data_IF_059828195016
#
_entry.id   IF_059828195016
#
_cell.length_a   1.000
_cell.length_b   1.000
_cell.length_c   1.000
_cell.angle_alpha   90.00
_cell.angle_beta   90.00
_cell.angle_gamma   90.00
#
_symmetry.space_group_name_H-M   'P 1'
#
loop_
_entity.id
_entity.type
_entity.pdbx_description
1 polymer ?
#
# COMPACT_ATOMS: atom_id res chain seq x y z
N UNK A 1 -39.79 -36.77 -15.96
CA UNK A 1 -39.47 -35.64 -17.01
C UNK A 1 -38.23 -35.81 -17.77
N UNK A 2 -39.04 -34.98 -19.04
CA UNK A 2 -38.25 -34.63 -20.54
C UNK A 2 -36.92 -34.31 -20.37
N UNK A 3 -36.16 -34.71 -21.50
CA UNK A 3 -34.24 -34.44 -21.18
C UNK A 3 -34.19 -32.84 -21.52
N UNK A 4 -35.36 -32.09 -22.07
CA UNK A 4 -35.49 -31.21 -22.29
C UNK A 4 -35.75 -30.00 -21.20
N UNK A 5 -36.89 -30.64 -20.81
CA UNK A 5 -36.96 -29.92 -18.95
C UNK A 5 -36.07 -29.85 -17.96
N UNK A 6 -35.37 -31.27 -17.64
CA UNK A 6 -34.14 -31.48 -17.07
C UNK A 6 -33.10 -30.45 -17.20
N UNK A 7 -32.66 -30.56 -18.80
CA UNK A 7 -31.34 -28.78 -19.15
C UNK A 7 -31.86 -27.79 -18.86
N UNK A 8 -33.07 -27.66 -18.97
CA UNK A 8 -34.13 -26.00 -18.38
C UNK A 8 -33.75 -25.53 -17.06
N UNK A 9 -34.04 -27.11 -16.25
CA UNK A 9 -33.60 -26.98 -14.50
C UNK A 9 -32.21 -26.80 -14.35
N UNK A 10 -31.64 -27.63 -15.04
CA UNK A 10 -29.96 -27.23 -14.47
C UNK A 10 -29.32 -25.78 -15.20
N UNK A 11 -29.84 -26.01 -16.33
CA UNK A 11 -29.39 -24.24 -16.42
C UNK A 11 -29.84 -23.39 -15.81
N UNK A 12 -30.74 -22.94 -15.04
CA UNK A 12 -31.40 -21.96 -14.10
C UNK A 12 -30.91 -22.16 -12.55
N UNK A 13 -30.74 -23.43 -12.01
CA UNK A 13 -29.74 -24.07 -11.23
C UNK A 13 -28.66 -23.36 -11.23
N UNK A 14 -27.72 -23.59 -12.41
CA UNK A 14 -26.58 -22.94 -12.14
C UNK A 14 -26.10 -21.44 -12.31
N UNK A 15 -27.25 -20.44 -13.01
CA UNK A 15 -27.43 -19.14 -12.78
C UNK A 15 -28.34 -18.90 -11.38
N UNK A 16 -28.95 -19.32 -11.09
CA UNK A 16 -28.90 -19.22 -9.38
C UNK A 16 -28.03 -19.33 -8.57
N UNK A 17 -26.81 -20.50 -8.46
CA UNK A 17 -25.91 -20.58 -7.84
C UNK A 17 -24.21 -19.57 -8.17
N UNK A 18 -24.92 -19.25 -9.68
CA UNK A 18 -23.76 -17.63 -9.79
C UNK A 18 -23.87 -16.76 -9.19
N UNK A 19 -25.18 -16.52 -9.49
CA UNK A 19 -25.96 -15.43 -8.86
C UNK A 19 -25.88 -15.50 -7.36
N UNK A 20 -25.96 -16.16 -6.40
CA UNK A 20 -26.00 -16.36 -5.10
C UNK A 20 -24.15 -16.34 -5.00
N UNK A 21 -23.25 -16.79 -5.72
CA UNK A 21 -21.84 -16.36 -5.67
C UNK A 21 -21.75 -15.21 -5.76
N UNK A 22 -21.51 -14.47 -6.73
CA UNK A 22 -21.44 -13.16 -7.11
C UNK A 22 -22.40 -12.08 -5.81
N UNK A 23 -23.44 -12.28 -5.36
CA UNK A 23 -23.59 -11.64 -4.11
C UNK A 23 -22.74 -11.67 -3.26
N UNK A 24 -22.40 -13.58 -2.76
CA UNK A 24 -21.46 -13.19 -1.96
C UNK A 24 -19.99 -13.02 -1.86
N UNK A 25 -19.84 -12.77 -2.88
CA UNK A 25 -17.94 -12.76 -3.51
C UNK A 25 -17.92 -11.08 -2.44
N UNK A 26 -16.64 -10.90 -1.84
CA UNK A 26 -16.50 -9.79 -1.61
C UNK A 26 -15.74 -8.83 -2.68
N UNK A 27 -16.16 -7.31 -2.63
CA UNK A 27 -15.66 -6.35 -3.65
C UNK A 27 -14.56 -5.84 -3.09
N UNK A 28 -14.00 -5.30 -3.57
CA UNK A 28 -12.68 -4.25 -3.46
C UNK A 28 -13.64 -3.10 -3.67
N UNK A 29 -13.35 -2.53 -2.93
CA UNK A 29 -13.57 -1.07 -3.11
C UNK A 29 -12.16 0.14 -2.74
N UNK A 30 -11.48 0.89 -3.56
CA UNK A 30 -10.40 1.84 -3.51
C UNK A 30 -11.15 2.86 -2.41
N UNK A 31 -9.86 3.28 -2.09
CA UNK A 31 -10.35 4.41 -0.96
C UNK A 31 -9.24 5.65 -1.35
N UNK A 32 -9.05 6.11 -0.41
CA UNK A 32 -8.23 7.65 -0.47
C UNK A 32 -6.78 7.54 -0.50
N UNK A 33 -6.38 7.83 -1.14
CA UNK A 33 -4.83 8.02 -2.01
C UNK A 33 -4.28 9.20 -1.76
N UNK A 34 -2.79 9.26 -1.18
CA UNK A 34 -1.98 9.99 -0.87
C UNK A 34 -0.58 9.19 -1.53
N UNK A 35 0.21 10.35 -2.45
CA UNK A 35 0.96 9.84 -3.22
C UNK A 35 2.22 10.63 -3.20
N UNK A 36 3.20 10.80 -3.38
CA UNK A 36 4.93 11.79 -3.53
C UNK A 36 5.64 10.74 -3.60
N UNK A 37 6.51 11.76 -5.13
CA UNK A 37 7.73 11.76 -5.67
C UNK A 37 8.77 12.33 -5.11
N UNK A 38 9.71 11.57 -5.12
CA UNK A 38 11.11 12.15 -4.82
C UNK A 38 12.06 11.46 -5.13
N UNK A 39 12.72 12.37 -5.74
CA UNK A 39 14.30 11.59 -6.57
C UNK A 39 15.55 12.51 -5.99
N UNK A 40 17.06 11.61 -6.19
CA UNK A 40 18.27 12.16 -5.56
C UNK A 40 19.21 11.60 -6.03
N UNK A 41 20.51 12.07 -6.26
CA UNK A 41 21.58 11.97 -7.23
C UNK A 41 22.65 12.27 -6.30
N UNK A 42 23.92 11.24 -6.77
CA UNK A 42 25.16 11.25 -6.11
C UNK A 42 26.44 11.16 -7.49
N UNK A 43 27.22 11.82 -7.59
CA UNK A 43 28.49 11.92 -8.32
C UNK A 43 29.51 12.17 -8.17
N UNK A 44 30.44 10.79 -8.57
CA UNK A 44 32.12 11.28 -8.41
C UNK A 44 32.54 11.92 -9.76
N UNK A 45 34.14 12.89 -9.06
CA UNK A 45 34.79 13.14 -10.45
C UNK A 45 35.26 12.40 -10.87
N UNK A 46 35.18 10.45 -11.01
CA UNK A 46 35.65 10.06 -11.85
C UNK A 46 34.34 8.82 -12.39
N UNK A 47 33.24 9.71 -12.50
CA UNK A 47 32.15 9.04 -13.13
C UNK A 47 31.58 7.73 -12.66
N UNK A 48 31.11 7.58 -11.31
CA UNK A 48 30.59 7.30 -10.67
C UNK A 48 28.81 7.34 -10.40
N UNK A 49 27.93 6.71 -10.53
CA UNK A 49 26.87 7.82 -10.33
C UNK A 49 25.82 7.04 -9.85
N UNK A 50 25.06 7.49 -9.42
CA UNK A 50 23.68 6.87 -8.15
C UNK A 50 22.69 7.98 -8.69
N UNK A 51 21.47 7.50 -9.01
CA UNK A 51 20.67 8.09 -8.66
C UNK A 51 19.23 7.36 -8.13
N UNK A 52 18.59 7.87 -7.30
CA UNK A 52 17.50 7.29 -7.23
C UNK A 52 16.06 8.14 -7.67
N UNK A 53 15.03 7.38 -7.46
CA UNK A 53 13.78 7.45 -7.86
C UNK A 53 13.17 7.19 -7.06
N UNK A 54 12.31 7.59 -5.87
CA UNK A 54 11.51 7.27 -5.04
C UNK A 54 9.75 7.76 -5.21
N UNK A 55 9.20 6.68 -5.48
CA UNK A 55 7.48 7.30 -5.50
C UNK A 55 6.90 6.43 -3.93
N UNK A 56 6.31 6.58 -3.43
CA UNK A 56 5.67 6.45 -2.41
C UNK A 56 4.04 6.53 -1.94
N UNK A 57 3.33 5.99 -1.40
CA UNK A 57 2.03 6.31 -1.39
C UNK A 57 1.46 5.81 -0.10
N UNK A 58 0.24 5.85 0.76
CA UNK A 58 -0.76 5.59 1.45
C UNK A 58 -2.12 5.51 0.82
N UNK A 59 -2.66 4.10 1.00
CA UNK A 59 -4.07 3.72 0.55
C UNK A 59 -4.60 3.34 1.50
N UNK A 60 -6.31 3.79 1.58
CA UNK A 60 -7.30 2.97 2.60
C UNK A 60 -7.61 2.06 0.78
N UNK A 61 -8.13 0.81 1.97
CA UNK A 61 -8.96 -0.01 0.97
C UNK A 61 -10.38 -0.83 1.68
N UNK A 62 -11.49 -1.28 1.50
CA UNK A 62 -12.51 -2.08 1.88
C UNK A 62 -12.91 -3.00 0.74
N UNK A 63 -13.64 -4.00 1.33
CA UNK A 63 -13.94 -5.48 0.65
C UNK A 63 -15.38 -5.44 1.64
N UNK A 64 -16.46 -4.77 0.10
CA UNK A 64 -17.88 -5.23 1.13
C UNK A 64 -18.36 -6.52 0.01
N UNK A 65 -19.41 -7.65 0.49
CA UNK A 65 -20.13 -7.75 -0.49
C UNK A 65 -21.74 -7.54 -0.08
N UNK A 66 -22.34 -7.41 -1.56
CA UNK A 66 -23.80 -6.59 -2.03
C UNK A 66 -24.59 -7.59 -0.86
N UNK A 67 -24.32 -8.40 -0.20
CA UNK A 67 -25.63 -9.00 0.68
C UNK A 67 -25.77 -8.05 2.19
N UNK A 68 -24.02 -7.79 2.34
CA UNK A 68 -23.52 -7.38 3.50
C UNK A 68 -23.77 -5.82 4.31
N UNK A 69 -23.95 -5.36 2.56
CA UNK A 69 -23.98 -3.47 2.79
C UNK A 69 -25.80 -3.62 2.33
N UNK A 70 -26.45 -4.72 2.04
CA UNK A 70 -28.06 -4.62 2.42
C UNK A 70 -28.50 -5.33 3.69
N UNK A 71 -27.92 -5.88 4.14
CA UNK A 71 -28.32 -6.12 5.58
C UNK A 71 -27.73 -5.18 6.26
N UNK A 72 -26.85 -4.59 6.35
CA UNK A 72 -26.32 -3.53 6.94
C UNK A 72 -27.35 -2.29 6.86
N UNK A 73 -27.84 -1.95 5.68
CA UNK A 73 -28.63 -0.91 5.97
C UNK A 73 -30.39 -0.62 6.12
N UNK A 74 -30.79 -2.24 7.00
CA UNK A 74 -31.85 -2.12 7.58
C UNK A 74 -31.16 -3.09 8.59
N UNK A 75 -30.36 -3.17 9.34
CA UNK A 75 -29.92 -3.26 10.89
C UNK A 75 -29.50 -2.62 11.27
N UNK A 76 -29.90 -1.55 12.10
CA UNK A 76 -29.27 -0.29 12.44
C UNK A 76 -28.87 -0.71 13.72
N UNK A 77 -28.07 -1.80 14.25
CA UNK A 77 -27.92 -2.61 15.00
C UNK A 77 -26.06 -2.72 14.82
N UNK A 78 -25.33 -3.08 13.61
CA UNK A 78 -24.15 -3.64 13.68
C UNK A 78 -23.19 -2.13 13.72
N UNK A 79 -22.93 -2.11 14.93
CA UNK A 79 -21.34 -0.98 15.46
C UNK A 79 -20.10 -1.45 14.14
N UNK A 80 -20.45 -1.45 13.15
CA UNK A 80 -19.43 -1.32 11.60
C UNK A 80 -18.75 0.42 12.57
N UNK A 81 -17.27 0.09 12.78
CA UNK A 81 -16.20 1.47 12.09
C UNK A 81 -16.71 1.96 11.35
N UNK A 82 -17.20 2.97 11.07
CA UNK A 82 -16.88 3.72 9.75
C UNK A 82 -16.65 4.77 9.99
N UNK A 83 -15.57 4.66 8.73
CA UNK A 83 -14.27 5.85 8.77
C UNK A 83 -14.41 6.63 7.77
N UNK A 84 -14.50 8.60 8.17
CA UNK A 84 -14.35 9.33 7.12
C UNK A 84 -13.06 9.75 6.82
N UNK A 85 -12.56 9.04 5.40
CA UNK A 85 -11.43 9.55 5.00
C UNK A 85 -11.57 10.25 3.89
N UNK A 86 -10.73 11.70 4.18
CA UNK A 86 -11.22 12.44 3.04
C UNK A 86 -12.63 12.67 2.66
N UNK A 87 -13.44 12.75 3.66
CA UNK A 87 -14.70 13.15 3.28
C UNK A 87 -15.81 11.82 2.56
N UNK A 88 -15.05 10.83 2.79
CA UNK A 88 -15.77 9.34 2.03
C UNK A 88 -15.69 8.55 3.03
N UNK A 89 -16.94 8.03 3.54
CA UNK A 89 -17.39 7.24 4.14
C UNK A 89 -17.06 5.74 3.78
N UNK A 90 -15.96 5.12 4.68
CA UNK A 90 -15.66 3.80 4.66
C UNK A 90 -15.94 2.70 5.72
N UNK A 91 -16.20 1.04 5.27
CA UNK A 91 -16.90 0.45 6.23
C UNK A 91 -15.89 -0.80 6.80
N UNK A 92 -14.31 -0.23 6.49
CA UNK A 92 -13.44 -0.95 6.82
C UNK A 92 -12.11 -0.59 6.69
N UNK A 93 -11.48 -0.78 7.68
CA UNK A 93 -10.61 -0.37 8.92
C UNK A 93 -9.14 -0.87 8.04
N UNK A 94 -8.49 -0.51 6.69
CA UNK A 94 -7.07 -0.81 6.20
C UNK A 94 -6.19 0.28 5.91
N UNK A 95 -4.98 0.23 6.37
CA UNK A 95 -4.36 1.55 5.61
C UNK A 95 -2.95 1.00 4.71
N UNK A 96 -2.59 0.99 3.77
CA UNK A 96 -1.68 0.60 3.18
C UNK A 96 -0.63 1.19 2.78
N UNK A 97 0.74 1.34 3.58
CA UNK A 97 1.64 1.77 3.11
C UNK A 97 2.44 1.06 1.90
N UNK A 98 2.89 1.87 1.10
CA UNK A 98 3.51 1.11 -0.12
C UNK A 98 4.99 2.39 -0.49
N UNK A 99 5.99 1.49 -1.19
CA UNK A 99 7.15 2.13 -1.83
C UNK A 99 7.58 1.54 -3.22
N UNK A 100 7.77 2.37 -4.57
CA UNK A 100 8.30 1.71 -6.03
C UNK A 100 9.27 2.70 -5.69
N UNK A 101 10.93 2.17 -5.70
CA UNK A 101 11.99 2.91 -6.10
C UNK A 101 12.73 2.42 -7.38
N UNK A 102 12.93 3.18 -7.97
CA UNK A 102 13.94 3.15 -9.17
C UNK A 102 15.43 3.63 -9.17
N UNK A 103 16.38 2.74 -9.07
CA UNK A 103 17.78 2.70 -8.96
C UNK A 103 18.08 3.02 -10.37
N UNK A 104 19.36 3.92 -10.87
CA UNK A 104 19.88 4.31 -12.12
C UNK A 104 21.19 4.85 -11.52
N UNK A 105 22.43 3.76 -12.10
CA UNK A 105 23.92 3.41 -11.75
C UNK A 105 24.76 3.46 -12.63
N UNK A 106 26.05 3.24 -12.55
CA UNK A 106 26.78 3.38 -13.31
C UNK A 106 28.18 3.54 -12.33
N UNK A 107 29.10 2.13 -13.04
CA UNK A 107 30.49 1.69 -12.26
C UNK A 107 30.55 2.29 -10.81
N UNK A 108 29.40 1.61 -10.26
CA UNK A 108 29.11 1.03 -8.78
C UNK A 108 28.65 -0.26 -8.58
N UNK A 109 28.96 -0.77 -7.60
CA UNK A 109 28.99 -2.04 -6.63
C UNK A 109 28.08 -1.92 -5.75
N UNK A 110 27.72 -3.56 -4.66
CA UNK A 110 27.32 -3.77 -3.83
C UNK A 110 26.06 -2.57 -3.44
N UNK A 111 25.26 -2.30 -4.59
CA UNK A 111 24.22 -1.58 -4.40
C UNK A 111 23.01 -1.71 -3.47
N UNK A 112 23.01 -1.23 -2.12
CA UNK A 112 21.56 -1.40 -0.86
C UNK A 112 20.85 -0.51 -0.55
N UNK A 113 20.03 -1.29 -0.06
CA UNK A 113 18.93 0.29 0.69
C UNK A 113 19.46 -0.33 2.06
N UNK A 114 19.79 1.01 2.50
CA UNK A 114 20.33 0.84 3.55
C UNK A 114 19.09 1.12 4.73
N UNK A 115 18.11 2.20 4.09
CA UNK A 115 17.17 2.39 5.46
C UNK A 115 16.02 2.64 4.10
N UNK A 116 14.51 2.40 3.77
CA UNK A 116 13.90 2.50 3.89
C UNK A 116 12.51 2.80 4.40
N UNK A 117 11.76 3.75 5.45
CA UNK A 117 10.35 3.85 5.74
C UNK A 117 9.75 5.06 5.53
N UNK A 118 7.93 4.63 6.16
CA UNK A 118 7.09 5.92 5.91
C UNK A 118 7.00 6.05 7.21
N UNK A 119 6.90 7.43 7.75
CA UNK A 119 7.03 8.41 9.11
C UNK A 119 5.61 8.38 9.28
N UNK A 120 4.64 7.95 9.76
CA UNK A 120 3.14 8.56 10.16
C UNK A 120 3.49 10.01 11.25
N UNK A 121 2.67 10.88 11.26
CA UNK A 121 3.12 11.96 12.51
C UNK A 121 1.44 12.49 12.50
N UNK A 122 1.25 12.08 13.92
CA UNK A 122 -0.36 12.96 14.41
C UNK A 122 0.14 14.82 14.03
N UNK A 123 -0.49 15.02 13.30
CA UNK A 123 -0.83 16.75 13.07
C UNK A 123 -1.17 17.73 14.20
N UNK A 124 -1.86 16.97 15.39
CA UNK A 124 -2.41 16.99 16.51
C UNK A 124 -1.42 17.54 17.55
N UNK A 125 -0.49 16.38 17.65
CA UNK A 125 0.55 16.51 18.97
C UNK A 125 1.77 16.46 18.56
N UNK A 126 2.38 15.77 16.70
CA UNK A 126 3.45 15.19 15.98
C UNK A 126 3.88 13.78 16.98
N UNK A 127 3.30 13.53 17.64
CA UNK A 127 3.15 11.82 18.06
C UNK A 127 3.52 10.62 16.79
N UNK A 128 4.36 9.83 16.57
CA UNK A 128 4.54 9.47 15.56
C UNK A 128 5.10 7.95 15.55
N UNK A 129 5.07 7.15 14.43
CA UNK A 129 5.36 5.95 14.20
C UNK A 129 6.36 6.32 12.89
N UNK A 130 7.06 5.03 12.76
CA UNK A 130 7.75 4.41 11.41
C UNK A 130 7.79 3.35 11.27
N UNK A 131 7.18 3.02 10.09
CA UNK A 131 6.94 1.97 9.18
C UNK A 131 8.29 1.53 8.46
N UNK A 132 9.02 0.73 9.12
CA UNK A 132 10.40 0.07 8.00
C UNK A 132 10.07 -1.28 7.24
N UNK A 133 10.04 0.01 6.00
CA UNK A 133 9.53 -0.98 4.60
C UNK A 133 10.93 -1.59 3.71
N UNK A 134 11.96 -1.70 3.94
CA UNK A 134 13.61 -2.20 3.62
C UNK A 134 14.41 -1.73 4.71
N UNK A 135 15.51 -2.37 5.03
CA UNK A 135 16.78 -2.15 5.71
C UNK A 135 17.27 -3.15 5.08
N UNK A 136 18.59 -3.01 5.17
CA UNK A 136 20.20 -3.40 4.32
C UNK A 136 19.75 -4.45 3.34
N UNK A 137 18.73 -4.46 2.80
CA UNK A 137 18.75 -5.09 1.24
C UNK A 137 19.00 -4.84 0.37
N UNK A 138 19.88 -5.52 -0.27
CA UNK A 138 20.58 -5.62 -1.65
C UNK A 138 19.90 -5.83 -2.83
N UNK A 139 20.48 -4.89 -3.82
CA UNK A 139 19.70 -4.74 -5.15
C UNK A 139 20.84 -4.97 -5.83
N UNK A 140 20.17 -5.56 -6.97
CA UNK A 140 20.85 -6.51 -8.03
C UNK A 140 19.72 -6.50 -9.40
N UNK A 141 20.53 -6.75 -10.62
CA UNK A 141 20.20 -6.50 -11.83
C UNK A 141 20.97 -5.53 -12.62
N UNK A 142 20.22 -5.11 -14.28
CA UNK A 142 20.90 -4.29 -15.27
C UNK A 142 20.32 -2.73 -14.71
N UNK A 143 21.16 -1.49 -14.73
CA UNK A 143 20.09 -0.34 -14.40
C UNK A 143 19.58 0.29 -15.41
N UNK A 144 18.22 0.59 -15.10
CA UNK A 144 17.24 1.04 -13.75
C UNK A 144 17.30 -0.36 -13.32
N UNK A 145 17.44 -0.63 -12.24
CA UNK A 145 17.07 -1.74 -11.20
C UNK A 145 15.75 -1.34 -10.36
N UNK A 146 15.27 -1.66 -10.17
CA UNK A 146 13.60 -1.64 -9.59
C UNK A 146 13.30 -2.44 -8.29
N UNK A 147 12.69 -1.66 -7.52
CA UNK A 147 12.04 -2.71 -6.14
C UNK A 147 11.19 -2.14 -5.44
N UNK A 148 10.10 -2.76 -5.01
CA UNK A 148 8.68 -2.28 -4.10
C UNK A 148 8.69 -3.12 -3.75
N UNK A 149 7.66 -2.52 -2.41
CA UNK A 149 7.10 -3.05 -1.23
C UNK A 149 5.77 -2.59 -0.74
N UNK A 150 5.46 -3.18 0.19
CA UNK A 150 4.54 -2.52 1.25
C UNK A 150 4.08 -3.27 2.58
N UNK A 151 3.69 -2.29 3.75
CA UNK A 151 3.06 -2.88 4.68
C UNK A 151 1.80 -2.34 4.58
N UNK A 152 1.00 -3.35 5.46
CA UNK A 152 -0.60 -3.02 5.50
C UNK A 152 -0.91 -2.92 7.40
N UNK A 153 -2.01 -2.52 7.57
CA UNK A 153 -2.71 -2.46 8.98
C UNK A 153 -3.90 -2.04 9.02
N UNK A 154 -4.31 -2.32 10.40
CA UNK A 154 -5.61 -1.41 10.34
C UNK A 154 -5.37 -0.46 10.74
N UNK A 155 -6.66 0.86 10.28
CA UNK A 155 -6.73 1.95 10.55
C UNK A 155 -6.94 1.89 12.11
N UNK A 156 -7.31 1.18 12.97
CA UNK A 156 -7.58 1.70 14.51
C UNK A 156 -5.98 1.27 14.80
N UNK A 157 -5.24 0.01 14.58
CA UNK A 157 -3.82 -0.30 14.43
C UNK A 157 -3.15 0.98 14.45
N UNK A 158 -2.75 1.42 13.43
CA UNK A 158 -2.11 2.49 12.50
C UNK A 158 -2.27 4.04 13.53
N UNK A 159 -3.75 4.50 13.79
CA UNK A 159 -3.96 5.28 14.66
C UNK A 159 -3.27 5.14 16.34
N UNK A 160 -3.08 4.03 16.52
CA UNK A 160 -2.94 3.57 17.60
C UNK A 160 -1.37 3.51 17.76
N UNK A 161 -0.70 3.25 16.63
CA UNK A 161 0.83 3.24 16.38
C UNK A 161 1.36 4.45 16.36
N UNK A 162 0.40 5.62 15.96
CA UNK A 162 0.93 6.97 15.76
C UNK A 162 0.85 7.38 17.10
N UNK A 163 -0.26 7.30 18.11
CA UNK A 163 -0.42 7.70 19.29
C UNK A 163 -1.96 8.50 18.97
N UNK A 164 -2.14 8.52 18.03
CA UNK A 164 -3.43 9.92 18.02
C UNK A 164 -5.00 9.20 18.33
N UNK A 165 -6.14 10.51 17.59
CA UNK A 165 -7.35 9.79 18.20
C UNK A 165 -7.90 8.90 17.25
N UNK A 166 -8.55 8.05 18.14
CA UNK A 166 -9.01 7.04 17.49
C UNK A 166 -10.43 7.32 16.09
N UNK A 167 -10.91 8.89 16.96
CA UNK A 167 -12.51 9.24 16.42
C UNK A 167 -12.18 10.28 15.43
N UNK A 168 -11.09 10.67 15.41
CA UNK A 168 -10.49 12.02 14.28
C UNK A 168 -9.14 12.48 14.42
N UNK A 169 -8.91 12.21 13.35
CA UNK A 169 -7.24 12.76 13.27
C UNK A 169 -6.76 12.69 11.82
N UNK A 170 -5.72 13.99 11.78
CA UNK A 170 -4.97 13.72 10.39
C UNK A 170 -3.44 13.16 10.68
N UNK A 171 -2.98 12.51 9.97
CA UNK A 171 -1.97 11.55 9.48
C UNK A 171 -0.95 12.34 8.51
N UNK A 172 0.20 13.28 8.87
CA UNK A 172 1.07 13.35 7.71
C UNK A 172 2.01 12.56 7.70
N UNK A 173 2.30 11.98 6.53
CA UNK A 173 3.02 10.73 6.03
C UNK A 173 4.42 11.58 5.65
N UNK A 174 6.00 11.46 6.26
CA UNK A 174 7.30 11.61 6.08
C UNK A 174 7.38 9.94 5.43
N UNK A 175 8.77 10.28 3.94
CA UNK A 175 9.20 9.38 3.23
C UNK A 175 10.62 9.78 3.29
N UNK A 176 11.49 8.30 3.65
CA UNK A 176 12.90 8.58 4.09
C UNK A 176 13.42 7.38 3.35
N UNK A 177 14.27 7.42 2.31
CA UNK A 177 14.80 6.47 1.49
C UNK A 177 16.60 6.71 1.51
N UNK A 178 17.56 5.91 2.01
CA UNK A 178 18.96 5.71 1.69
C UNK A 178 19.43 4.90 0.94
N UNK A 179 20.20 5.14 0.03
CA UNK A 179 20.35 4.11 -1.24
C UNK A 179 22.14 4.14 -1.19
N UNK A 180 22.86 3.49 -0.62
CA UNK A 180 24.58 3.06 -0.59
C UNK A 180 25.15 2.23 -1.82
N UNK A 181 26.25 2.56 -2.58
CA UNK A 181 26.39 1.92 -3.56
C UNK A 181 28.25 1.78 -3.23
N UNK A 182 29.08 1.02 -3.55
CA UNK A 182 30.70 1.26 -3.44
C UNK A 182 31.06 1.63 -5.12
N UNK A 183 32.07 2.31 -5.18
CA UNK A 183 32.36 2.89 -6.60
C UNK A 183 33.30 1.87 -7.02
N UNK A 184 33.33 1.52 -8.30
CA UNK A 184 33.70 0.36 -8.51
C UNK A 184 35.27 1.19 -9.26
N UNK A 185 35.68 2.40 -9.48
CA UNK A 185 36.53 3.42 -10.02
C UNK A 185 37.11 3.47 -8.57
N UNK A 186 38.38 2.73 -7.94
CA UNK A 186 39.02 3.05 -6.90
C UNK A 186 40.04 4.22 -7.65
N UNK A 187 40.09 5.39 -7.12
CA UNK A 187 41.28 6.42 -7.12
C UNK A 187 42.75 5.60 -7.19
N UNK A 188 42.97 4.95 -8.30
CA UNK A 188 44.21 5.14 -8.36
C UNK A 188 44.96 5.95 -9.18
N UNK A 189 46.17 6.71 -8.06
CA UNK A 189 47.21 7.19 -8.15
C UNK A 189 48.48 7.03 -7.69
#
# INVERSE_FOLDING_TARGET
>A
MNRKTLLLTAIVAVIAIAAVAYLYYPQMIPGALAQGTTSSSAETPFGEKLEIRLTSGSETSGTASIVAAWVASYQDSESQNVYEVDGNYKSQEQVTLSYSLSVTYSNVENIEIDTLYIKGVDSSDSSSYTYTLASSKSLSGSSPISDEGSTQKSITDHLTDCDASLTDATINYKIYCKVTATGSISGQT
#
